data_IF_231568122762
#
_entry.id   IF_231568122762
#
_cell.length_a   1.000
_cell.length_b   1.000
_cell.length_c   1.000
_cell.angle_alpha   90.00
_cell.angle_beta   90.00
_cell.angle_gamma   90.00
#
_symmetry.space_group_name_H-M   'P 1'
#
loop_
_entity.id
_entity.type
_entity.pdbx_description
1 polymer ?
#
# COMPACT_ATOMS: atom_id res chain seq x y z
N UNK A 1 -12.50 16.28 -2.26
CA UNK A 1 -12.21 14.42 -1.63
C UNK A 1 -12.73 13.66 -1.83
N UNK A 2 -12.54 12.63 -2.55
CA UNK A 2 -13.38 11.24 -2.91
C UNK A 2 -13.68 10.31 -1.80
N UNK A 3 -14.33 9.82 -1.54
CA UNK A 3 -15.05 8.86 -0.40
C UNK A 3 -15.29 7.67 -1.35
N UNK A 4 -14.45 6.00 -1.23
CA UNK A 4 -15.22 4.74 -1.55
C UNK A 4 -15.11 3.94 -0.36
N UNK A 5 -16.57 3.28 -0.27
CA UNK A 5 -16.10 2.14 0.51
C UNK A 5 -15.98 1.16 -0.48
N UNK A 6 -14.93 0.47 -0.42
CA UNK A 6 -14.78 -0.85 -1.05
C UNK A 6 -15.70 -2.06 -1.11
N UNK A 7 -16.50 -2.04 -0.25
CA UNK A 7 -17.21 -3.03 -0.41
C UNK A 7 -18.69 -2.88 -1.75
N UNK A 8 -18.93 -1.36 -1.74
CA UNK A 8 -19.55 -0.80 -3.04
C UNK A 8 -19.41 -1.24 -4.57
N UNK A 9 -17.90 -1.55 -4.43
CA UNK A 9 -17.00 -2.07 -5.90
C UNK A 9 -16.96 -3.47 -6.04
N UNK A 10 -17.83 -3.54 -7.30
CA UNK A 10 -17.42 -5.54 -7.50
C UNK A 10 -16.14 -5.92 -7.85
N UNK A 11 -15.78 -7.00 -7.83
CA UNK A 11 -14.68 -7.75 -8.21
C UNK A 11 -14.74 -7.87 -9.34
N UNK A 12 -13.45 -7.39 -9.89
CA UNK A 12 -13.00 -7.46 -11.46
C UNK A 12 -11.96 -7.96 -12.20
N UNK A 13 -11.95 -9.03 -12.83
CA UNK A 13 -10.46 -9.73 -13.41
C UNK A 13 -9.81 -8.90 -13.70
N UNK A 14 -8.67 -9.18 -12.79
CA UNK A 14 -7.06 -8.56 -13.36
C UNK A 14 -6.64 -8.90 -15.07
N UNK A 15 -6.17 -7.62 -15.52
CA UNK A 15 -6.46 -7.58 -16.98
C UNK A 15 -4.53 -8.48 -17.37
N UNK A 16 -4.22 -8.01 -16.45
CA UNK A 16 -2.36 -9.18 -16.91
C UNK A 16 -2.39 -10.32 -15.83
N UNK A 17 -3.62 -10.81 -14.61
CA UNK A 17 -2.97 -11.84 -13.94
C UNK A 17 -3.79 -12.58 -14.08
N UNK A 18 -3.91 -13.40 -14.58
CA UNK A 18 -5.21 -14.44 -15.21
C UNK A 18 -5.99 -15.31 -13.48
N UNK A 19 -6.81 -15.54 -13.26
CA UNK A 19 -7.57 -15.94 -12.01
C UNK A 19 -7.63 -14.94 -10.69
N UNK A 20 -6.99 -13.51 -11.46
CA UNK A 20 -7.04 -13.08 -9.64
C UNK A 20 -7.74 -11.92 -10.01
N UNK A 21 -8.47 -11.23 -9.46
CA UNK A 21 -9.32 -10.26 -9.23
C UNK A 21 -9.06 -8.69 -8.48
N UNK A 22 -9.50 -7.91 -8.94
CA UNK A 22 -9.22 -6.80 -7.92
C UNK A 22 -10.58 -5.47 -8.12
N UNK A 23 -10.00 -4.38 -7.31
CA UNK A 23 -10.80 -3.38 -7.46
C UNK A 23 -10.26 -1.83 -7.53
N UNK A 24 -10.47 -1.51 -8.55
CA UNK A 24 -9.62 -0.44 -8.51
C UNK A 24 -9.66 1.07 -7.75
N UNK A 25 -9.18 1.71 -7.32
CA UNK A 25 -9.44 2.73 -6.11
C UNK A 25 -8.78 3.92 -6.55
N UNK A 26 -7.85 3.99 -7.42
CA UNK A 26 -7.18 5.29 -7.74
C UNK A 26 -6.01 4.88 -8.68
N UNK A 27 -6.25 5.73 -9.66
CA UNK A 27 -4.81 5.94 -11.00
C UNK A 27 -4.48 6.93 -10.82
N UNK A 28 -3.35 7.49 -11.10
CA UNK A 28 -2.76 8.36 -11.37
C UNK A 28 -2.72 9.04 -12.46
N UNK A 29 -3.40 10.08 -12.88
CA UNK A 29 -3.10 10.46 -14.44
C UNK A 29 -1.60 10.75 -15.05
N UNK A 30 -1.22 11.43 -14.39
CA UNK A 30 0.37 11.71 -14.94
C UNK A 30 1.69 10.67 -14.75
N UNK A 31 1.58 9.88 -13.24
CA UNK A 31 2.32 8.69 -13.81
C UNK A 31 2.01 7.09 -13.96
N UNK A 32 0.38 7.07 -14.00
CA UNK A 32 -0.08 5.83 -14.40
C UNK A 32 0.03 4.84 -13.03
N UNK A 33 0.24 5.29 -11.94
CA UNK A 33 0.20 4.76 -10.68
C UNK A 33 -1.12 4.42 -9.90
N UNK A 34 -1.20 3.04 -9.54
CA UNK A 34 -2.80 2.64 -9.00
C UNK A 34 -2.49 2.08 -7.80
N UNK A 35 -3.87 2.42 -7.27
CA UNK A 35 -4.19 2.12 -6.02
C UNK A 35 -5.50 1.14 -6.04
N UNK A 36 -5.38 -0.15 -5.13
CA UNK A 36 -6.01 -1.01 -5.50
C UNK A 36 -6.58 -1.84 -4.68
N UNK A 37 -7.33 -2.53 -4.10
CA UNK A 37 -7.51 -4.00 -3.69
C UNK A 37 -7.50 -4.85 -4.73
N UNK A 38 -6.48 -6.21 -4.58
CA UNK A 38 -6.75 -7.15 -5.07
C UNK A 38 -6.97 -8.56 -4.20
N UNK A 39 -7.59 -9.34 -4.81
CA UNK A 39 -8.04 -10.37 -4.22
C UNK A 39 -7.49 -11.77 -5.04
N UNK A 40 -6.53 -12.64 -4.17
CA UNK A 40 -5.67 -13.95 -4.75
C UNK A 40 -7.06 -14.92 -4.28
N UNK A 41 -7.52 -15.82 -5.06
CA UNK A 41 -8.14 -16.77 -5.03
C UNK A 41 -7.53 -18.37 -4.43
N UNK A 42 -8.22 -18.94 -2.92
CA UNK A 42 -7.83 -20.13 -2.69
C UNK A 42 -7.27 -21.16 -3.90
N UNK A 43 -5.63 -21.59 -3.88
CA UNK A 43 -5.25 -22.04 -5.16
C UNK A 43 -4.88 -21.79 -6.30
N UNK A 44 -4.90 -20.52 -6.25
CA UNK A 44 -4.52 -19.68 -7.31
C UNK A 44 -2.53 -19.75 -7.20
N UNK A 45 -1.90 -20.00 -8.46
CA UNK A 45 -0.51 -20.41 -8.59
C UNK A 45 -0.09 -20.24 -9.67
N UNK A 46 0.74 -21.10 -9.98
CA UNK A 46 1.41 -21.38 -11.48
C UNK A 46 0.49 -21.78 -12.58
N UNK A 47 -0.50 -22.94 -12.09
CA UNK A 47 -0.76 -23.36 -13.03
C UNK A 47 -2.05 -22.31 -13.63
N UNK A 48 -2.53 -21.38 -12.79
CA UNK A 48 -3.33 -20.23 -13.17
C UNK A 48 -2.61 -19.39 -14.55
N UNK A 49 -1.40 -19.66 -14.70
CA UNK A 49 -0.13 -18.38 -15.52
C UNK A 49 0.00 -19.80 -16.76
N UNK A 50 -0.21 -20.69 -16.72
CA UNK A 50 -0.26 -21.54 -17.92
C UNK A 50 1.20 -22.80 -17.52
N UNK A 51 1.39 -22.37 -16.40
CA UNK A 51 2.66 -23.24 -16.11
C UNK A 51 3.92 -22.75 -15.96
N UNK A 52 3.71 -21.72 -16.20
CA UNK A 52 4.92 -20.76 -17.41
C UNK A 52 5.60 -19.89 -15.15
N UNK A 53 7.06 -20.38 -15.14
CA UNK A 53 7.14 -19.19 -13.73
C UNK A 53 6.82 -17.92 -14.54
N UNK A 54 6.94 -16.67 -13.22
CA UNK A 54 6.35 -15.05 -14.11
C UNK A 54 7.77 -14.91 -13.24
N UNK A 55 8.74 -14.36 -13.59
CA UNK A 55 9.77 -13.85 -12.84
C UNK A 55 9.88 -13.09 -13.70
N UNK A 56 9.92 -11.05 -12.99
CA UNK A 56 10.26 -9.74 -13.85
C UNK A 56 10.57 -8.92 -12.65
N UNK A 57 10.76 -7.69 -13.16
CA UNK A 57 11.18 -6.64 -12.60
C UNK A 57 11.23 -5.21 -13.06
N UNK A 58 10.25 -4.49 -12.08
CA UNK A 58 10.05 -2.87 -13.08
C UNK A 58 11.08 -1.97 -13.08
N UNK A 59 11.55 -1.59 -14.27
CA UNK A 59 12.84 -0.41 -14.27
C UNK A 59 12.65 0.26 -13.18
N UNK A 60 12.04 1.55 -13.28
CA UNK A 60 11.08 2.75 -12.26
C UNK A 60 9.80 2.77 -11.48
N UNK A 61 9.07 1.30 -11.30
CA UNK A 61 7.99 1.22 -10.39
C UNK A 61 8.26 0.68 -9.16
N UNK A 62 8.12 1.71 -8.07
CA UNK A 62 8.00 0.76 -6.87
C UNK A 62 6.71 0.25 -6.63
N UNK A 63 6.21 -0.52 -5.74
CA UNK A 63 5.42 -1.27 -5.67
C UNK A 63 5.11 -1.60 -3.80
N UNK A 64 4.02 -1.14 -3.34
CA UNK A 64 3.72 -1.86 -2.42
C UNK A 64 2.43 -2.37 -1.66
N UNK A 65 2.38 -3.33 -0.80
CA UNK A 65 1.42 -3.53 -0.59
C UNK A 65 0.74 -4.32 1.35
N UNK A 66 0.32 -3.82 1.59
CA UNK A 66 -0.60 -4.34 3.19
C UNK A 66 -1.58 -5.23 3.06
N UNK A 67 -1.30 -6.56 3.14
CA UNK A 67 -1.66 -7.96 3.54
C UNK A 67 -3.28 -7.66 4.12
N UNK A 68 -4.11 -7.41 4.04
CA UNK A 68 -5.39 -6.99 5.02
C UNK A 68 -5.65 -8.61 4.84
N UNK A 69 -5.83 -9.53 4.05
CA UNK A 69 -6.45 -10.99 5.17
C UNK A 69 -5.86 -12.41 3.70
N UNK A 70 -5.91 -13.50 4.59
CA UNK A 70 -5.52 -14.40 4.35
C UNK A 70 -3.70 -14.28 4.22
N UNK A 71 -3.53 -15.44 3.18
CA UNK A 71 -1.74 -15.52 3.12
C UNK A 71 -1.79 -15.52 1.44
N UNK A 72 -0.50 -14.86 1.07
CA UNK A 72 -0.28 -15.54 -0.17
C UNK A 72 1.60 -15.93 -0.32
N UNK A 73 1.54 -16.49 -0.88
CA UNK A 73 3.12 -17.29 -1.33
C UNK A 73 3.33 -16.42 -2.99
N UNK A 74 4.77 -15.56 -2.24
CA UNK A 74 5.56 -15.02 -3.48
C UNK A 74 7.18 -15.30 -3.78
N UNK A 75 7.81 -15.31 -4.88
CA UNK A 75 9.01 -15.68 -5.01
C UNK A 75 10.05 -14.39 -4.93
N UNK A 76 10.86 -14.31 -4.07
CA UNK A 76 11.76 -13.05 -4.38
C UNK A 76 13.35 -13.82 -4.51
N UNK A 77 14.17 -12.72 -5.64
CA UNK A 77 15.07 -13.13 -6.02
C UNK A 77 16.24 -12.17 -5.96
N UNK A 78 17.31 -12.42 -5.54
CA UNK A 78 18.84 -11.53 -4.89
C UNK A 78 19.06 -11.06 -6.50
N UNK A 79 18.95 -11.69 -7.45
CA UNK A 79 19.71 -11.03 -8.79
C UNK A 79 19.27 -12.17 -10.01
N UNK A 80 19.78 -11.74 -11.02
CA UNK A 80 18.72 -13.31 -12.54
C UNK A 80 19.48 -14.11 -12.47
N UNK A 81 20.22 -14.66 -11.83
CA UNK A 81 20.51 -16.40 -12.19
C UNK A 81 19.93 -16.49 -10.78
N UNK A 82 19.74 -15.95 -9.80
CA UNK A 82 19.31 -16.54 -8.30
C UNK A 82 17.41 -17.67 -8.46
N UNK A 83 17.98 -18.42 -8.63
CA UNK A 83 16.80 -19.59 -9.50
C UNK A 83 16.87 -21.13 -8.94
N UNK A 84 16.13 -21.89 -7.83
CA UNK A 84 14.99 -20.98 -7.58
C UNK A 84 15.07 -19.75 -6.76
N UNK A 85 13.72 -18.63 -6.76
CA UNK A 85 13.81 -17.83 -5.43
C UNK A 85 13.78 -18.46 -4.54
N UNK A 86 13.58 -17.22 -3.34
CA UNK A 86 13.03 -17.68 -2.01
C UNK A 86 11.38 -17.34 -1.74
N UNK A 87 10.94 -18.33 -1.44
CA UNK A 87 9.54 -18.25 -1.57
C UNK A 87 9.10 -17.59 -0.17
N UNK A 88 8.24 -16.52 -0.15
CA UNK A 88 7.93 -15.70 1.11
C UNK A 88 6.72 -15.95 0.83
N UNK A 89 5.87 -16.64 2.42
CA UNK A 89 4.13 -16.50 2.35
C UNK A 89 3.81 -15.02 3.34
N UNK A 90 3.64 -14.75 2.48
CA UNK A 90 2.95 -12.48 3.03
C UNK A 90 1.35 -13.69 3.54
N UNK A 91 1.70 -13.00 5.01
CA UNK A 91 0.43 -13.40 5.70
C UNK A 91 -0.39 -11.61 6.39
N UNK A 92 -1.78 -12.17 6.98
CA UNK A 92 -1.87 -10.88 6.99
C UNK A 92 -1.49 -9.95 8.49
N UNK A 93 -1.81 -8.41 8.11
CA UNK A 93 -0.79 -7.77 8.69
C UNK A 93 0.83 -7.43 8.09
N UNK A 94 1.10 -7.79 7.03
CA UNK A 94 2.61 -8.39 6.48
C UNK A 94 2.60 -6.81 5.61
N UNK A 95 3.46 -6.12 5.20
CA UNK A 95 3.54 -5.04 4.59
C UNK A 95 4.82 -5.43 3.58
N UNK A 96 4.75 -4.79 2.33
CA UNK A 96 5.77 -5.05 1.29
C UNK A 96 6.33 -3.53 0.95
N UNK A 97 7.17 -3.54 1.18
CA UNK A 97 8.00 -2.52 -0.07
C UNK A 97 8.85 -2.59 -0.87
N UNK A 98 8.52 -2.58 -2.51
CA UNK A 98 9.43 -3.15 -3.21
C UNK A 98 10.11 -2.04 -3.84
N UNK A 99 11.05 -1.78 -4.51
CA UNK A 99 11.72 -0.62 -5.40
C UNK A 99 11.30 -0.91 -6.17
N UNK A 100 12.09 0.18 -7.01
CA UNK A 100 12.21 -0.47 -8.30
C UNK A 100 13.52 -1.29 -8.32
N UNK A 101 13.28 -2.12 -9.75
CA UNK A 101 14.61 -3.24 -10.11
C UNK A 101 14.72 -4.47 -9.20
N UNK A 102 13.64 -4.46 -8.39
CA UNK A 102 13.57 -5.92 -6.96
C UNK A 102 12.96 -7.01 -7.70
N UNK A 103 13.61 -8.09 -8.46
CA UNK A 103 13.11 -9.17 -8.77
C UNK A 103 12.19 -9.74 -7.97
N UNK A 104 11.04 -10.36 -8.75
CA UNK A 104 10.17 -10.82 -8.03
C UNK A 104 9.14 -11.80 -9.13
N UNK A 105 8.38 -12.80 -8.69
CA UNK A 105 7.40 -13.76 -9.57
C UNK A 105 6.67 -14.60 -8.31
N UNK A 106 6.17 -15.64 -9.48
CA UNK A 106 5.33 -17.03 -9.23
C UNK A 106 6.33 -18.36 -9.58
N UNK A 107 6.67 -19.13 -8.96
CA UNK A 107 7.19 -20.23 -9.30
C UNK A 107 6.29 -21.44 -8.74
N UNK A 108 6.71 -22.82 -9.08
CA UNK A 108 6.03 -24.12 -8.33
C UNK A 108 6.51 -24.27 -6.96
N UNK A 109 5.33 -24.39 -6.60
CA UNK A 109 5.15 -24.67 -5.07
C UNK A 109 4.06 -24.24 -3.94
N UNK A 110 4.24 -23.71 -2.70
CA UNK A 110 2.59 -23.76 -1.85
C UNK A 110 1.96 -22.68 -2.82
N UNK A 111 0.79 -22.54 -2.19
CA UNK A 111 -0.61 -21.98 -2.47
C UNK A 111 -1.38 -21.85 -1.54
N UNK A 112 -1.83 -20.72 -1.63
CA UNK A 112 -2.66 -20.21 -0.07
C UNK A 112 -3.74 -20.80 -0.77
N UNK A 113 -4.78 -21.65 0.69
CA UNK A 113 -5.19 -22.75 0.62
C UNK A 113 -6.55 -21.86 1.28
N UNK A 114 -6.84 -20.36 1.59
CA UNK A 114 -7.83 -19.57 2.12
C UNK A 114 -7.83 -18.26 1.46
N UNK A 115 -6.83 -18.35 -0.04
CA UNK A 115 -6.82 -16.86 -0.30
C UNK A 115 -5.97 -15.45 0.00
N UNK A 116 -6.45 -14.60 -0.14
CA UNK A 116 -5.70 -13.32 -0.02
C UNK A 116 -6.21 -12.18 -0.66
N UNK A 117 -6.20 -11.45 0.19
CA UNK A 117 -6.80 -9.78 0.16
C UNK A 117 -5.44 -9.08 0.75
N UNK A 118 -5.34 -8.27 -0.45
CA UNK A 118 -4.29 -7.33 -0.15
C UNK A 118 -4.45 -5.82 -0.87
N UNK A 119 -4.34 -4.71 0.08
CA UNK A 119 -4.37 -3.16 -0.44
C UNK A 119 -2.67 -2.83 -1.17
N UNK A 120 -3.00 -2.41 -2.42
CA UNK A 120 -1.82 -2.83 -3.33
C UNK A 120 -1.56 -0.99 -3.75
N UNK A 121 -0.39 -0.50 -4.17
CA UNK A 121 -0.21 0.61 -4.50
C UNK A 121 1.44 0.55 -5.48
N UNK A 122 1.16 1.25 -6.21
CA UNK A 122 2.51 1.44 -7.30
C UNK A 122 2.92 3.13 -7.98
N UNK A 123 3.76 3.15 -7.68
CA UNK A 123 4.05 4.92 -8.11
C UNK A 123 3.93 5.10 -9.40
N UNK A 124 3.67 4.19 -10.09
CA UNK A 124 3.46 4.33 -11.73
C UNK A 124 4.99 4.20 -12.75
N UNK A 125 5.13 4.43 -13.68
CA UNK A 125 5.89 4.63 -14.88
C UNK A 125 6.79 5.54 -14.96
N UNK A 126 6.65 6.95 -14.41
CA UNK A 126 6.67 8.08 -14.69
C UNK A 126 6.24 8.96 -15.41
N UNK A 127 6.47 10.05 -15.48
CA UNK A 127 6.30 11.10 -16.25
C UNK A 127 6.55 10.87 -17.80
N UNK A 128 5.85 10.39 -18.86
CA UNK A 128 6.51 10.06 -20.07
C UNK A 128 5.35 8.85 -20.65
N UNK A 129 4.23 9.11 -20.27
CA UNK A 129 3.50 8.25 -21.05
C UNK A 129 3.25 8.28 -22.85
N UNK A 130 4.41 8.45 -23.41
CA UNK A 130 4.33 8.44 -24.75
C UNK A 130 3.93 7.22 -25.42
N UNK A 131 4.11 6.16 -24.42
CA UNK A 131 3.95 4.61 -25.00
C UNK A 131 3.67 4.04 -23.83
N UNK A 132 2.51 3.57 -23.87
CA UNK A 132 1.88 1.94 -23.89
C UNK A 132 2.28 1.67 -22.45
N UNK A 133 1.48 1.83 -21.21
CA UNK A 133 1.58 1.02 -20.18
C UNK A 133 2.53 0.63 -19.56
N UNK A 134 1.97 -0.92 -18.29
CA UNK A 134 2.82 -1.19 -17.67
C UNK A 134 4.26 -1.60 -18.22
N UNK A 135 3.80 -2.38 -19.56
CA UNK A 135 4.19 -3.44 -20.22
C UNK A 135 6.13 -3.03 -20.42
N UNK A 136 6.25 -1.17 -20.99
CA UNK A 136 7.71 -0.66 -20.64
C UNK A 136 8.30 -0.77 -19.73
N UNK A 137 8.05 -0.92 -18.68
CA UNK A 137 8.54 -1.07 -17.48
C UNK A 137 8.82 -2.17 -16.81
N UNK A 138 7.98 -3.40 -17.34
CA UNK A 138 8.28 -4.36 -16.47
C UNK A 138 9.21 -5.19 -17.82
N UNK A 139 9.92 -5.90 -17.21
CA UNK A 139 11.12 -6.75 -17.67
C UNK A 139 11.23 -7.90 -17.45
N UNK A 140 10.52 -9.16 -18.37
CA UNK A 140 10.75 -10.54 -18.03
C UNK A 140 11.80 -10.65 -18.15
N UNK A 141 12.35 -11.55 -17.70
CA UNK A 141 13.90 -12.79 -18.56
C UNK A 141 13.67 -13.22 -19.23
N UNK A 142 14.45 -13.10 -20.25
CA UNK A 142 14.46 -14.14 -21.37
C UNK A 142 16.14 -14.05 -21.64
N UNK A 143 16.57 -15.44 -22.46
CA UNK A 143 17.90 -15.42 -23.15
C UNK A 143 18.68 -15.63 -22.19
N UNK A 144 20.20 -14.45 -22.54
CA UNK A 144 21.44 -14.37 -21.74
C UNK A 144 21.06 -13.59 -20.51
N UNK A 145 21.31 -13.99 -19.07
CA UNK A 145 20.53 -13.48 -18.30
C UNK A 145 22.01 -12.19 -17.84
N UNK A 146 23.28 -12.33 -18.66
CA UNK A 146 24.04 -11.25 -17.56
C UNK A 146 23.76 -10.41 -18.66
N UNK A 147 23.45 -10.11 -19.25
CA UNK A 147 22.95 -8.58 -19.92
C UNK A 147 21.94 -8.27 -19.39
N UNK A 148 21.26 -8.32 -17.95
CA UNK A 148 20.03 -7.83 -17.01
C UNK A 148 21.36 -6.70 -16.45
N UNK A 149 22.56 -6.58 -16.13
CA UNK A 149 23.76 -6.68 -14.91
C UNK A 149 23.35 -7.17 -13.77
N UNK A 150 23.33 -6.39 -12.82
CA UNK A 150 23.55 -7.02 -11.08
C UNK A 150 22.88 -5.99 -10.27
N UNK A 151 22.73 -4.51 -10.64
CA UNK A 151 22.22 -3.27 -9.92
C UNK A 151 20.73 -3.57 -9.45
N UNK A 152 20.22 -5.05 -9.32
CA UNK A 152 18.99 -5.05 -8.61
C UNK A 152 18.87 -4.81 -7.21
N UNK A 153 18.09 -4.54 -6.84
CA UNK A 153 17.20 -3.91 -5.38
C UNK A 153 16.50 -4.81 -4.91
N UNK A 154 16.46 -5.47 -3.63
CA UNK A 154 16.09 -5.79 -2.32
C UNK A 154 14.04 -5.94 -2.09
N UNK A 155 13.82 -6.47 -2.19
CA UNK A 155 12.35 -6.37 -1.26
C UNK A 155 12.64 -5.85 0.22
N UNK A 156 11.67 -5.18 1.04
CA UNK A 156 11.33 -5.07 1.89
C UNK A 156 10.49 -5.63 2.66
N UNK A 157 10.14 -6.77 3.49
CA UNK A 157 8.75 -6.89 4.56
C UNK A 157 8.81 -6.52 5.92
N UNK A 158 7.74 -6.32 6.05
CA UNK A 158 7.27 -5.94 7.47
C UNK A 158 6.63 -6.46 8.29
N UNK A 159 6.17 -7.35 9.37
CA UNK A 159 5.20 -7.90 10.01
C UNK A 159 4.82 -6.96 10.61
N UNK A 160 3.62 -6.10 10.52
CA UNK A 160 3.28 -4.95 11.26
C UNK A 160 2.63 -5.28 12.80
N UNK A 161 2.33 -6.72 12.72
CA UNK A 161 1.89 -7.63 14.07
C UNK A 161 2.45 -7.17 14.98
N UNK A 162 3.65 -7.38 14.42
CA UNK A 162 5.48 -7.49 15.61
C UNK A 162 5.93 -6.18 16.06
N UNK A 163 5.16 -5.24 15.19
CA UNK A 163 5.60 -3.92 15.37
C UNK A 163 5.14 -3.41 16.56
N UNK A 164 5.74 -2.87 17.68
CA UNK A 164 5.27 -1.70 19.40
C UNK A 164 4.73 -0.78 18.38
N UNK A 165 3.59 -0.25 18.62
CA UNK A 165 2.56 1.16 18.40
C UNK A 165 3.99 2.10 19.36
N UNK A 166 3.93 3.55 18.50
CA UNK A 166 4.75 4.09 19.19
C UNK A 166 3.87 5.46 19.14
N UNK A 167 4.29 6.84 20.54
CA UNK A 167 3.21 7.69 20.47
C UNK A 167 3.67 8.36 18.91
N UNK A 168 2.18 8.92 18.28
CA UNK A 168 2.30 10.15 17.14
C UNK A 168 3.09 10.79 17.11
N UNK A 169 4.21 11.74 16.62
CA UNK A 169 4.90 12.62 17.43
C UNK A 169 4.57 13.81 17.14
N UNK A 170 3.62 14.02 16.40
CA UNK A 170 2.84 15.58 16.12
C UNK A 170 1.39 15.11 16.56
N UNK A 171 0.91 13.77 17.09
CA UNK A 171 -1.03 13.92 17.52
C UNK A 171 -0.73 13.15 19.21
N UNK A 172 -1.44 14.06 19.99
CA UNK A 172 -1.09 13.98 21.17
C UNK A 172 -2.41 12.62 21.30
N UNK A 173 -2.01 11.70 22.05
CA UNK A 173 -3.10 10.09 21.72
C UNK A 173 -2.90 9.43 20.81
N UNK A 174 -2.66 9.56 19.60
CA UNK A 174 -2.38 8.59 18.70
C UNK A 174 -1.27 8.38 18.90
N UNK A 175 -1.18 6.74 17.73
CA UNK A 175 -0.06 6.05 18.13
C UNK A 175 0.21 5.65 16.31
N UNK A 176 1.13 5.14 15.80
CA UNK A 176 1.74 4.86 14.91
C UNK A 176 2.72 3.86 15.08
N UNK A 177 2.68 3.08 13.38
CA UNK A 177 4.02 2.28 12.91
C UNK A 177 4.15 2.88 11.87
N UNK A 178 5.56 3.34 11.93
CA UNK A 178 5.83 3.89 10.51
C UNK A 178 6.83 2.44 9.87
N UNK A 179 6.02 2.47 8.46
CA UNK A 179 6.72 1.05 8.18
C UNK A 179 7.48 0.78 6.88
N UNK A 180 7.33 2.03 5.97
CA UNK A 180 9.07 2.35 5.63
C UNK A 180 10.03 3.28 6.29
N UNK A 181 11.61 3.53 5.84
CA UNK A 181 12.48 4.38 6.26
C UNK A 181 11.66 5.45 6.60
N UNK A 182 12.30 6.35 7.03
CA UNK A 182 12.30 7.38 7.59
C UNK A 182 11.90 8.57 6.87
N UNK A 183 13.62 8.00 5.74
CA UNK A 183 14.43 9.13 4.62
C UNK A 183 13.75 8.78 3.36
N UNK A 184 12.53 8.13 3.20
CA UNK A 184 12.20 7.79 1.77
C UNK A 184 11.19 8.74 1.71
N UNK A 185 11.14 9.43 0.39
CA UNK A 185 10.01 9.91 -0.36
C UNK A 185 8.49 8.92 -0.47
N UNK A 186 7.55 9.82 0.32
CA UNK A 186 6.69 8.95 0.24
C UNK A 186 6.41 7.93 1.44
N UNK A 187 6.82 8.34 2.92
CA UNK A 187 6.43 7.50 4.09
C UNK A 187 5.24 6.58 4.40
N UNK A 188 4.81 5.49 4.58
CA UNK A 188 3.57 5.06 4.40
C UNK A 188 3.76 4.67 6.30
N UNK A 189 2.70 4.66 6.78
CA UNK A 189 2.31 4.43 8.55
C UNK A 189 0.88 4.15 8.73
N UNK A 190 0.84 3.15 9.35
CA UNK A 190 -0.38 3.07 10.30
C UNK A 190 -0.41 3.69 11.14
N UNK A 191 -1.67 4.33 11.41
CA UNK A 191 -1.91 4.96 12.51
C UNK A 191 -3.58 4.34 13.37
N UNK A 192 -2.97 4.11 14.56
CA UNK A 192 -4.36 4.02 14.98
C UNK A 192 -4.70 5.51 16.57
N UNK A 193 -6.13 5.56 15.69
CA UNK A 193 -6.78 6.69 16.75
C UNK A 193 -7.69 5.82 17.79
N UNK A 194 -7.38 5.85 18.75
CA UNK A 194 -8.02 5.17 19.86
C UNK A 194 -9.30 5.58 20.64
N UNK A 195 -10.37 4.51 21.43
CA UNK A 195 -11.37 5.05 21.39
C UNK A 195 -11.55 5.91 22.56
N UNK A 196 -12.76 6.51 21.94
CA UNK A 196 -12.89 8.06 22.42
C UNK A 196 -11.91 8.89 22.71
N UNK A 197 -11.22 9.00 21.87
CA UNK A 197 -10.25 10.06 21.28
C UNK A 197 -10.90 11.50 20.84
N UNK A 198 -10.41 12.61 21.44
CA UNK A 198 -11.28 13.65 20.90
C UNK A 198 -9.84 14.72 21.17
N UNK A 199 -9.22 15.51 20.11
CA UNK A 199 -8.48 16.69 19.60
C UNK A 199 -8.46 17.63 20.41
N UNK A 200 -7.40 18.26 21.31
CA UNK A 200 -7.54 19.33 21.99
C UNK A 200 -8.29 20.41 21.69
N UNK A 201 -8.55 21.76 21.93
CA UNK A 201 -9.86 22.37 21.15
C UNK A 201 -8.57 23.15 20.27
N UNK A 202 -8.60 23.26 18.81
CA UNK A 202 -8.14 24.35 18.46
C UNK A 202 -6.87 23.63 17.30
N UNK A 203 -6.32 22.60 17.85
CA UNK A 203 -5.38 21.52 17.12
C UNK A 203 -5.86 21.18 15.47
N UNK A 204 -5.04 21.57 14.30
CA UNK A 204 -5.50 20.87 12.87
C UNK A 204 -4.68 19.61 13.49
N UNK A 205 -4.57 18.48 13.03
CA UNK A 205 -4.22 17.07 13.14
C UNK A 205 -4.26 16.75 11.63
N UNK A 206 -3.36 16.50 10.76
CA UNK A 206 -2.84 15.96 9.64
C UNK A 206 -1.71 16.45 9.12
N UNK A 207 -1.34 15.27 8.55
CA UNK A 207 0.01 15.34 7.99
C UNK A 207 -0.33 16.72 7.13
N UNK A 208 0.41 17.57 7.12
CA UNK A 208 0.25 19.24 6.29
C UNK A 208 -0.13 19.13 5.29
N UNK A 209 -1.10 20.21 4.76
CA UNK A 209 -1.83 19.97 3.96
C UNK A 209 -1.11 19.06 2.39
N UNK A 210 0.08 19.17 2.30
CA UNK A 210 0.75 18.46 1.38
C UNK A 210 1.21 17.17 1.26
N UNK A 211 0.61 16.51 2.84
CA UNK A 211 1.62 15.77 2.81
C UNK A 211 0.84 14.24 2.66
N UNK A 212 -0.76 14.11 3.03
CA UNK A 212 -1.49 12.97 2.60
C UNK A 212 -2.13 13.00 1.40
N UNK A 213 -2.18 11.67 0.25
CA UNK A 213 -2.71 12.20 -1.10
C UNK A 213 -3.89 11.25 -1.05
N UNK A 214 -3.72 9.70 0.03
CA UNK A 214 -4.45 8.83 0.36
C UNK A 214 -4.53 8.27 1.72
N UNK A 215 -5.65 7.84 2.04
CA UNK A 215 -5.73 6.59 3.44
C UNK A 215 -6.92 5.47 3.15
N UNK A 216 -6.42 4.58 3.70
CA UNK A 216 -7.32 3.47 4.06
C UNK A 216 -7.54 2.83 5.01
N UNK A 217 -9.20 2.67 5.88
CA UNK A 217 -9.23 2.05 6.88
C UNK A 217 -9.05 0.50 7.06
N UNK A 218 -7.94 0.27 7.46
CA UNK A 218 -7.96 -1.23 7.55
C UNK A 218 -8.13 -2.06 8.97
N UNK A 219 -8.99 -1.28 9.91
CA UNK A 219 -10.16 -1.93 10.80
C UNK A 219 -10.64 -0.75 11.52
N UNK A 220 -11.90 -1.32 12.32
CA UNK A 220 -12.71 -0.48 12.65
C UNK A 220 -13.56 0.75 12.16
N UNK A 221 -14.16 1.35 13.31
CA UNK A 221 -14.88 2.64 12.40
C UNK A 221 -14.97 3.70 13.14
N UNK A 222 -15.54 5.05 12.84
CA UNK A 222 -15.20 6.26 13.26
C UNK A 222 -15.78 7.17 12.37
N UNK A 223 -15.66 8.43 12.69
CA UNK A 223 -16.00 9.69 12.22
C UNK A 223 -14.44 10.09 11.91
N UNK A 224 -14.21 10.78 10.33
CA UNK A 224 -13.16 11.87 10.57
C UNK A 224 -13.63 13.11 9.53
N UNK A 225 -13.03 13.89 10.17
CA UNK A 225 -13.30 15.46 9.46
C UNK A 225 -12.21 15.52 8.58
N UNK A 226 -12.72 15.89 7.46
CA UNK A 226 -11.96 16.60 5.90
C UNK A 226 -12.05 18.33 6.29
N UNK A 227 -10.93 18.94 5.66
CA UNK A 227 -11.00 20.56 5.98
C UNK A 227 -10.52 20.51 4.53
N UNK A 228 -11.41 21.30 3.96
CA UNK A 228 -10.82 22.13 2.91
C UNK A 228 -10.82 23.55 2.74
N UNK A 229 -10.17 24.13 1.64
CA UNK A 229 -10.19 25.62 1.89
C UNK A 229 -11.29 26.46 2.34
N UNK A 230 -12.43 26.06 2.57
CA UNK A 230 -13.64 26.58 3.04
C UNK A 230 -14.55 26.08 3.62
N UNK A 231 -14.52 24.37 3.97
CA UNK A 231 -15.76 23.98 4.11
C UNK A 231 -14.96 22.49 5.46
N UNK A 232 -15.46 22.27 6.31
CA UNK A 232 -15.26 21.18 6.71
C UNK A 232 -16.02 20.20 7.04
N UNK A 233 -15.84 18.99 6.38
CA UNK A 233 -16.68 18.00 6.36
C UNK A 233 -16.71 16.63 7.33
N UNK A 234 -17.98 16.69 7.64
CA UNK A 234 -17.67 15.37 9.41
C UNK A 234 -18.04 14.31 7.92
N UNK A 235 -17.30 12.92 8.25
CA UNK A 235 -17.79 11.83 7.14
C UNK A 235 -17.37 10.56 8.30
N UNK A 236 -18.26 9.51 7.75
CA UNK A 236 -17.77 8.44 8.79
C UNK A 236 -16.89 7.16 7.89
N UNK A 237 -16.59 6.59 8.59
CA UNK A 237 -15.36 5.44 8.11
C UNK A 237 -15.72 4.70 8.44
N UNK A 238 -15.41 3.34 7.90
CA UNK A 238 -14.98 1.98 8.36
C UNK A 238 -14.19 1.30 7.85
N UNK A 239 -14.14 0.18 8.27
CA UNK A 239 -13.20 -0.87 7.66
C UNK A 239 -13.59 -1.04 6.31
N UNK A 240 -12.34 -0.73 5.38
CA UNK A 240 -12.40 -0.95 3.38
C UNK A 240 -12.95 0.54 3.05
N UNK A 241 -12.83 1.27 3.82
CA UNK A 241 -13.33 2.51 3.35
C UNK A 241 -11.78 3.47 2.92
N UNK A 242 -11.80 3.71 1.74
CA UNK A 242 -10.36 3.96 0.41
C UNK A 242 -11.51 5.81 1.25
N UNK A 243 -10.08 6.90 1.37
CA UNK A 243 -10.27 8.50 0.81
C UNK A 243 -9.06 9.22 0.23
N UNK A 244 -9.46 9.35 -0.83
CA UNK A 244 -8.33 10.28 -1.55
C UNK A 244 -8.73 11.94 -1.25
N UNK A 245 -7.87 12.61 -0.82
CA UNK A 245 -7.60 14.18 -0.64
C UNK A 245 -7.40 14.70 -1.91
N UNK A 246 -8.17 15.82 -2.00
CA UNK A 246 -7.32 16.99 -2.81
C UNK A 246 -6.23 17.20 -2.61
N UNK A 247 -5.68 18.49 -3.49
CA UNK A 247 -4.75 19.54 -3.37
C UNK A 247 -5.51 20.46 -2.38
N UNK A 248 -4.93 20.82 -1.27
CA UNK A 248 -5.34 21.56 -0.17
C UNK A 248 -6.82 21.38 1.08
N UNK A 249 -6.71 19.94 0.67
CA UNK A 249 -7.68 19.31 1.46
C UNK A 249 -6.35 18.57 2.53
N UNK A 250 -7.48 18.48 3.58
CA UNK A 250 -6.32 18.06 4.85
C UNK A 250 -6.89 16.95 6.05
N UNK A 251 -7.09 15.81 6.65
CA UNK A 251 -7.55 15.10 7.52
C UNK A 251 -7.63 16.11 8.43
N UNK A 252 -8.19 17.31 8.83
CA UNK A 252 -8.73 17.92 10.02
C UNK A 252 -9.76 17.13 11.18
N UNK A 253 -9.33 17.64 12.53
CA UNK A 253 -10.52 16.83 13.57
C UNK A 253 -10.78 18.42 14.44
N UNK A 254 -11.70 18.60 13.89
CA UNK A 254 -12.97 19.78 15.32
C UNK A 254 -13.86 18.92 15.30
N UNK A 255 -14.20 18.77 17.00
CA UNK A 255 -14.97 17.98 17.64
C UNK A 255 -14.62 16.36 18.06
N UNK A 256 -16.02 16.00 18.84
CA UNK A 256 -15.57 14.76 19.29
C UNK A 256 -15.69 13.60 18.13
N UNK A 257 -14.48 13.07 18.06
CA UNK A 257 -14.26 11.77 16.99
C UNK A 257 -14.76 10.62 17.99
N UNK A 258 -15.81 10.03 18.11
CA UNK A 258 -16.58 9.39 18.83
C UNK A 258 -16.27 8.02 18.02
N UNK A 259 -15.02 7.19 18.28
CA UNK A 259 -15.43 5.53 17.40
C UNK A 259 -15.26 5.02 18.89
N UNK A 260 -16.48 4.13 19.50
CA UNK A 260 -16.77 3.80 20.40
C UNK A 260 -15.51 2.35 20.37
N UNK A 261 -14.74 1.79 19.36
CA UNK A 261 -13.85 0.64 19.28
C UNK A 261 -12.60 1.29 19.02
N UNK A 262 -12.39 2.56 18.37
CA UNK A 262 -11.33 3.21 17.69
C UNK A 262 -11.43 2.90 15.92
N UNK A 263 -10.09 3.28 15.44
CA UNK A 263 -9.88 2.39 14.31
C UNK A 263 -8.58 2.89 13.86
N UNK A 264 -7.93 1.90 13.01
CA UNK A 264 -6.27 1.74 12.41
C UNK A 264 -6.80 2.44 10.78
N UNK A 265 -5.47 3.07 10.65
CA UNK A 265 -5.21 3.29 9.28
C UNK A 265 -4.27 3.52 8.23
N UNK A 266 -3.90 3.05 7.36
CA UNK A 266 -2.85 3.00 6.42
C UNK A 266 -2.68 4.12 5.59
N UNK A 267 -1.83 5.03 5.86
CA UNK A 267 -1.67 6.58 5.06
C UNK A 267 -0.52 6.60 4.35
N UNK A 268 -0.11 6.55 3.12
CA UNK A 268 0.64 6.99 2.55
C UNK A 268 0.89 8.76 2.48
N UNK A 269 1.81 9.15 2.74
CA UNK A 269 2.25 10.73 2.67
C UNK A 269 3.23 10.72 1.40
N UNK A 270 2.98 12.15 1.24
CA UNK A 270 3.72 12.68 0.21
C UNK A 270 4.67 13.40 0.62
N UNK A 271 6.36 13.01 0.44
CA UNK A 271 7.46 14.16 0.71
C UNK A 271 7.96 13.59 1.83
N UNK A 272 8.82 13.78 2.48
CA UNK A 272 9.85 13.40 3.56
C UNK A 272 9.00 13.97 4.49
N UNK A 273 9.39 12.82 5.94
CA UNK A 273 8.60 12.89 7.37
C UNK A 273 9.55 14.54 7.49
N UNK A 274 9.24 15.56 8.43
CA UNK A 274 10.02 16.68 8.73
C UNK A 274 10.13 16.08 10.37
N UNK A 275 11.44 16.00 10.26
CA UNK A 275 12.13 15.72 11.86
C UNK A 275 11.62 13.85 12.12
N UNK A 276 11.47 13.07 11.45
CA UNK A 276 12.01 11.69 12.38
C UNK A 276 12.94 11.61 13.37
N UNK A 277 13.96 12.16 13.88
CA UNK A 277 14.98 12.54 15.07
C UNK A 277 14.75 10.93 15.13
N UNK A 278 15.45 9.50 15.23
CA UNK A 278 15.24 8.81 15.76
C UNK A 278 15.66 8.78 17.32
N UNK A 279 14.83 8.72 18.35
CA UNK A 279 15.07 9.08 19.49
C UNK A 279 15.68 7.91 20.27
N UNK A 280 16.60 8.16 21.05
CA UNK A 280 17.37 6.51 20.91
C UNK A 280 16.77 5.18 21.87
#
# INVERSE_FOLDING_TARGET
>A
MRQIDTSDIPWKPEPDIPGMLYKPLRTDPDTGGEVLARFIPPGWGIAALGEKPMRHYHRTVSERSLQVHGDFPHWEYRDAHHVPGECVVKRKGWFMDRPPRCIHGIEDGPVSQVGAISFYWSSGGGTGVESGGRENVEVKFSGDLDAYGDDFTQVRYVDTLRLSWQSHPNIAGWKWKLLTEPDVQDPVALHLVPPGWRPDSGAIYGPGADMARWLYVVQGEGDAWVRGEKDLHKIRVKEGTFLELGAGETLGWEGSMESATGYVILCAMAGVLPNATNGP
#
